data_IF_805547054491
#
_entry.id   IF_805547054491
#
_cell.length_a   1.000
_cell.length_b   1.000
_cell.length_c   1.000
_cell.angle_alpha   90.00
_cell.angle_beta   90.00
_cell.angle_gamma   90.00
#
_symmetry.space_group_name_H-M   'P 1'
#
loop_
_entity.id
_entity.type
_entity.pdbx_description
1 polymer ?
#
# COMPACT_ATOMS: atom_id res chain seq x y z
N UNK A 1 15.84 -12.03 -12.60
CA UNK A 1 16.84 -11.46 -13.54
C UNK A 1 18.30 -11.41 -13.42
N UNK A 2 18.27 -12.46 -13.79
CA UNK A 2 20.03 -12.73 -13.38
C UNK A 2 20.82 -11.30 -14.15
N UNK A 3 20.87 -10.40 -14.43
CA UNK A 3 21.33 -9.58 -14.35
C UNK A 3 21.41 -8.54 -13.66
N UNK A 4 19.78 -8.55 -12.83
CA UNK A 4 19.90 -7.55 -11.70
C UNK A 4 20.53 -8.39 -10.29
N UNK A 5 20.59 -9.42 -10.71
CA UNK A 5 21.31 -10.44 -9.56
C UNK A 5 22.36 -10.56 -9.33
N UNK A 6 23.53 -10.15 -10.86
CA UNK A 6 24.67 -9.58 -10.75
C UNK A 6 25.05 -8.15 -9.53
N UNK A 7 23.75 -7.13 -10.20
CA UNK A 7 24.13 -5.95 -10.59
C UNK A 7 23.96 -5.59 -8.65
N UNK A 8 23.05 -6.35 -7.99
CA UNK A 8 22.81 -6.36 -6.61
C UNK A 8 23.85 -7.33 -5.85
N UNK A 9 24.76 -8.27 -6.40
CA UNK A 9 25.98 -9.10 -5.82
C UNK A 9 25.01 -9.97 -5.38
N UNK A 10 23.82 -10.77 -5.73
CA UNK A 10 23.14 -11.54 -4.91
C UNK A 10 22.83 -13.11 -6.19
N UNK A 11 23.52 -14.17 -5.64
CA UNK A 11 23.90 -15.62 -6.60
C UNK A 11 22.25 -15.81 -6.60
N UNK A 12 22.25 -16.06 -8.11
CA UNK A 12 20.41 -16.68 -8.45
C UNK A 12 20.32 -18.02 -7.23
N UNK A 13 21.18 -19.01 -7.13
CA UNK A 13 21.22 -20.16 -6.66
C UNK A 13 20.42 -19.46 -5.09
N UNK A 14 21.14 -18.45 -4.24
CA UNK A 14 20.24 -17.90 -3.29
C UNK A 14 18.53 -17.51 -3.34
N UNK A 15 18.14 -17.60 -4.10
CA UNK A 15 16.51 -17.33 -4.87
C UNK A 15 15.89 -17.85 -4.44
N UNK A 16 14.31 -18.06 -3.80
CA UNK A 16 13.64 -18.79 -4.03
C UNK A 16 13.32 -19.51 -5.49
N UNK A 17 12.71 -20.53 -5.53
CA UNK A 17 11.66 -20.73 -6.45
C UNK A 17 10.37 -19.54 -6.65
N UNK A 18 9.98 -19.23 -8.08
CA UNK A 18 9.11 -18.52 -8.50
C UNK A 18 7.53 -19.54 -8.68
N UNK A 19 6.64 -19.23 -7.88
CA UNK A 19 5.34 -20.29 -7.77
C UNK A 19 4.33 -19.76 -7.95
N UNK A 20 2.89 -20.52 -8.20
CA UNK A 20 1.83 -19.90 -8.28
C UNK A 20 1.44 -19.09 -6.65
N UNK A 21 0.83 -18.19 -6.78
CA UNK A 21 -0.05 -17.89 -5.19
C UNK A 21 -0.74 -18.85 -4.57
N UNK A 22 -1.22 -20.04 -5.31
CA UNK A 22 -2.51 -20.93 -5.00
C UNK A 22 -1.86 -21.74 -5.58
N UNK A 23 -1.23 -23.03 -4.46
CA UNK A 23 -0.40 -24.50 -5.41
C UNK A 23 -0.20 -24.68 -3.33
N UNK A 24 0.05 -26.34 -3.29
CA UNK A 24 0.70 -26.81 -2.25
C UNK A 24 2.15 -26.80 -2.23
N UNK A 25 2.40 -25.92 -1.38
CA UNK A 25 4.10 -25.76 -1.26
C UNK A 25 4.63 -26.61 -0.28
N UNK A 26 4.09 -27.59 0.56
CA UNK A 26 4.25 -28.17 1.50
C UNK A 26 3.09 -28.32 2.93
N UNK A 27 3.51 -28.76 3.73
CA UNK A 27 2.78 -29.61 5.00
C UNK A 27 3.52 -28.66 5.99
N UNK A 28 2.39 -28.42 7.30
CA UNK A 28 2.74 -27.94 8.51
C UNK A 28 3.51 -29.56 9.13
N UNK A 29 5.28 -29.15 9.35
CA UNK A 29 5.47 -30.18 10.29
C UNK A 29 5.87 -29.83 11.82
N UNK A 30 5.51 -29.13 12.20
CA UNK A 30 5.73 -28.98 13.46
C UNK A 30 4.52 -29.38 14.41
N UNK A 31 4.67 -30.19 15.61
CA UNK A 31 3.70 -30.91 15.83
C UNK A 31 2.88 -30.22 16.83
N UNK A 32 1.34 -30.66 17.04
CA UNK A 32 0.79 -29.64 17.31
C UNK A 32 -1.01 -29.92 16.11
N UNK A 33 -2.00 -29.21 16.63
CA UNK A 33 -3.27 -29.35 16.03
C UNK A 33 -3.22 -29.12 14.42
N UNK A 34 -1.95 -28.07 13.73
CA UNK A 34 -2.50 -27.91 12.67
C UNK A 34 -1.11 -28.78 11.73
N UNK A 35 -0.64 -30.23 12.58
CA UNK A 35 0.65 -30.86 12.10
C UNK A 35 -0.39 -32.04 10.57
N UNK A 36 0.35 -31.79 9.49
CA UNK A 36 0.11 -32.63 7.92
C UNK A 36 -0.85 -31.38 7.60
N UNK A 37 -1.40 -30.32 8.21
CA UNK A 37 -2.06 -29.56 7.13
C UNK A 37 -1.43 -28.70 5.86
N UNK A 38 -1.62 -29.27 4.84
CA UNK A 38 -0.93 -28.40 3.55
C UNK A 38 -0.82 -26.86 3.71
N UNK A 39 -0.08 -26.21 3.22
CA UNK A 39 0.61 -24.95 3.28
C UNK A 39 0.17 -25.08 1.80
N UNK A 40 -0.92 -24.06 1.13
CA UNK A 40 -1.79 -24.28 0.18
C UNK A 40 -1.71 -22.18 -0.28
N UNK A 41 -1.12 -21.61 -0.27
CA UNK A 41 -1.77 -19.96 -0.08
C UNK A 41 -0.64 -19.73 0.14
N UNK A 42 0.58 -18.34 -0.64
CA UNK A 42 1.27 -17.52 -0.20
C UNK A 42 0.85 -15.92 -1.09
N UNK A 43 0.34 -14.85 -0.70
CA UNK A 43 0.46 -13.58 -1.14
C UNK A 43 1.30 -12.66 -0.38
N UNK A 44 1.31 -11.36 -1.03
CA UNK A 44 2.25 -10.55 0.04
C UNK A 44 0.60 -9.61 0.39
N UNK A 45 0.90 -8.82 1.33
CA UNK A 45 0.03 -8.50 2.02
C UNK A 45 -0.87 -7.48 1.40
N UNK A 46 -0.83 -6.70 0.78
CA UNK A 46 -1.05 -5.82 -0.31
C UNK A 46 -1.92 -6.53 -1.16
N UNK A 47 -1.32 -7.84 -1.53
CA UNK A 47 -1.72 -8.90 -2.82
C UNK A 47 -3.48 -9.55 -2.09
N UNK A 48 -2.81 -9.78 -0.78
CA UNK A 48 -3.73 -10.89 -0.29
C UNK A 48 -4.94 -9.86 0.21
N UNK A 49 -5.25 -8.71 0.29
CA UNK A 49 -5.94 -7.46 0.22
C UNK A 49 -6.72 -7.58 -0.85
N UNK A 50 -6.30 -7.06 -1.89
CA UNK A 50 -6.57 -7.07 -3.12
C UNK A 50 -7.59 -8.42 -3.05
N UNK A 51 -7.11 -9.39 -3.05
CA UNK A 51 -7.91 -10.86 -3.16
C UNK A 51 -8.81 -10.80 -2.31
N UNK A 52 -8.61 -10.71 -0.83
CA UNK A 52 -9.84 -10.54 0.36
C UNK A 52 -10.73 -9.41 0.27
N UNK A 53 -10.70 -8.69 -0.36
CA UNK A 53 -11.62 -7.14 -0.75
C UNK A 53 -12.07 -7.68 -2.34
N UNK A 54 -12.61 -9.10 -2.82
CA UNK A 54 -12.93 -9.68 -3.90
C UNK A 54 -12.40 -8.99 -5.36
N UNK A 55 -11.45 -7.86 -5.34
CA UNK A 55 -11.04 -7.19 -6.43
C UNK A 55 -10.86 -8.03 -7.56
N UNK A 56 -11.91 -9.02 -8.27
CA UNK A 56 -11.74 -9.69 -9.30
C UNK A 56 -11.33 -9.38 -10.94
N UNK A 57 -12.37 -8.40 -10.72
CA UNK A 57 -12.21 -7.67 -12.33
C UNK A 57 -11.61 -6.67 -12.43
N UNK A 58 -10.94 -6.56 -13.95
CA UNK A 58 -10.37 -5.52 -14.38
C UNK A 58 -11.51 -3.77 -14.22
N UNK A 59 -10.95 -3.12 -13.55
CA UNK A 59 -10.88 -1.98 -13.35
C UNK A 59 -11.43 -1.87 -11.54
N UNK A 60 -11.62 -2.98 -10.87
CA UNK A 60 -11.92 -3.43 -9.67
C UNK A 60 -10.53 -2.39 -8.83
N UNK A 61 -10.92 -1.80 -7.97
CA UNK A 61 -9.87 -1.07 -6.75
C UNK A 61 -9.91 -1.44 -5.31
N UNK A 62 -8.85 -1.68 -4.70
CA UNK A 62 -8.82 -1.68 -3.32
C UNK A 62 -8.14 -0.44 -3.01
N UNK A 63 -8.18 -0.08 -1.77
CA UNK A 63 -7.57 1.13 -1.27
C UNK A 63 -7.12 0.04 0.19
N UNK A 64 -6.11 0.25 0.69
CA UNK A 64 -5.59 0.22 2.46
C UNK A 64 -4.91 1.04 3.03
N UNK A 65 -6.33 1.25 4.11
CA UNK A 65 -5.35 2.92 4.62
C UNK A 65 -5.22 2.43 6.14
N UNK A 66 -3.61 2.56 6.19
CA UNK A 66 -3.25 2.20 7.32
C UNK A 66 -2.04 3.29 7.61
N UNK A 67 -0.51 3.13 7.98
CA UNK A 67 0.48 5.01 8.48
C UNK A 67 0.13 5.22 7.24
N UNK A 68 0.48 4.71 5.90
CA UNK A 68 0.17 5.30 4.52
C UNK A 68 -1.11 4.56 3.73
N UNK A 69 -1.30 4.89 2.58
CA UNK A 69 -2.38 4.30 1.91
C UNK A 69 -1.56 3.73 0.78
N UNK A 70 -2.74 2.26 0.40
CA UNK A 70 -2.08 1.53 -0.67
C UNK A 70 -3.17 0.96 -1.62
N UNK A 71 -3.09 1.64 -2.92
CA UNK A 71 -4.18 1.76 -3.89
C UNK A 71 -3.55 0.64 -4.97
N UNK A 72 -3.99 -0.35 -5.26
CA UNK A 72 -4.12 -1.33 -5.88
C UNK A 72 -5.89 -1.64 -7.26
N UNK A 73 -5.27 -1.62 -8.27
CA UNK A 73 -6.63 -1.57 -9.49
C UNK A 73 -6.00 -2.94 -10.24
N UNK A 74 -6.82 -3.92 -10.78
CA UNK A 74 -6.45 -5.11 -10.73
C UNK A 74 -6.87 -5.03 -12.71
N UNK A 75 -5.93 -4.87 -13.56
CA UNK A 75 -5.68 -4.94 -14.48
C UNK A 75 -5.98 -6.33 -15.57
N UNK A 76 -5.97 -7.03 -15.05
CA UNK A 76 -6.27 -8.30 -15.34
C UNK A 76 -5.31 -9.29 -16.00
N UNK A 77 -5.14 -10.40 -16.87
CA UNK A 77 -4.31 -10.90 -17.42
C UNK A 77 -2.84 -10.48 -18.45
N UNK A 78 -3.47 -9.12 -18.64
CA UNK A 78 -2.65 -8.18 -19.61
C UNK A 78 -1.54 -7.16 -19.10
N UNK A 79 -0.35 -7.38 -19.13
CA UNK A 79 0.87 -6.63 -18.26
C UNK A 79 0.46 -5.09 -18.99
N UNK A 80 -0.24 -4.27 -17.99
CA UNK A 80 -0.46 -3.32 -18.22
C UNK A 80 0.79 -2.03 -17.48
N UNK A 81 1.02 -0.49 -18.27
CA UNK A 81 2.00 0.44 -17.88
C UNK A 81 1.28 1.00 -17.41
N UNK A 82 1.77 2.29 -16.60
CA UNK A 82 1.73 2.85 -16.55
C UNK A 82 2.48 4.58 -16.86
N UNK A 83 2.32 4.98 -17.97
CA UNK A 83 2.77 6.70 -17.56
C UNK A 83 2.17 7.54 -16.58
N UNK A 84 1.57 7.07 -15.71
CA UNK A 84 1.61 8.38 -14.96
C UNK A 84 2.68 7.91 -13.34
N UNK A 85 3.77 7.34 -13.84
CA UNK A 85 4.21 6.58 -12.67
C UNK A 85 3.59 5.59 -11.18
N UNK A 86 2.57 5.19 -12.22
CA UNK A 86 2.45 3.85 -11.25
C UNK A 86 3.03 2.68 -11.59
N UNK A 87 3.26 1.84 -10.33
CA UNK A 87 3.81 0.36 -10.44
C UNK A 87 3.09 -0.59 -10.70
N UNK A 88 3.64 -1.58 -11.68
CA UNK A 88 2.86 -2.90 -12.44
C UNK A 88 3.58 -3.61 -11.57
N UNK A 89 2.63 -4.29 -10.74
CA UNK A 89 2.74 -5.86 -10.31
C UNK A 89 2.13 -6.71 -10.13
N UNK A 90 2.49 -7.92 -10.42
CA UNK A 90 1.57 -9.14 -10.21
C UNK A 90 0.66 -9.09 -8.95
N UNK A 91 -0.72 -8.86 -9.09
CA UNK A 91 -1.62 -9.40 -8.30
C UNK A 91 -1.84 -10.83 -7.64
N UNK A 92 -2.39 -11.69 -8.48
CA UNK A 92 -2.17 -13.05 -8.09
C UNK A 92 -1.81 -13.66 -8.80
N UNK A 93 -1.91 -15.09 -9.08
CA UNK A 93 -1.61 -16.63 -10.02
C UNK A 93 -2.31 -17.77 -9.08
N UNK A 94 -3.56 -18.45 -9.89
CA UNK A 94 -4.22 -19.65 -9.01
C UNK A 94 -3.86 -20.33 -10.00
N UNK A 95 -3.33 -21.20 -9.16
CA UNK A 95 -2.31 -22.58 -10.29
C UNK A 95 -1.68 -22.26 -11.46
N UNK A 96 -2.42 -23.32 -12.53
CA UNK A 96 -1.93 -23.09 -13.87
C UNK A 96 -2.35 -21.57 -14.45
N UNK A 97 -3.37 -20.93 -14.11
CA UNK A 97 -3.92 -19.80 -15.01
C UNK A 97 -2.76 -18.55 -15.13
N UNK A 98 -3.14 -18.22 -16.34
CA UNK A 98 -2.40 -16.65 -16.44
C UNK A 98 -2.38 -15.53 -14.69
N UNK A 99 -1.36 -14.71 -14.96
CA UNK A 99 -0.91 -14.43 -13.80
C UNK A 99 -1.73 -13.27 -13.48
N UNK A 100 -2.80 -12.58 -12.76
CA UNK A 100 -3.73 -11.53 -12.63
C UNK A 100 -2.55 -10.16 -12.35
N UNK A 101 -3.00 -8.89 -13.35
CA UNK A 101 -1.67 -7.77 -12.88
C UNK A 101 -2.51 -6.66 -12.23
N UNK A 102 -2.16 -5.76 -11.35
CA UNK A 102 -2.51 -4.67 -10.89
C UNK A 102 -1.55 -3.52 -11.55
N UNK A 103 -2.02 -1.96 -11.08
CA UNK A 103 -1.26 -0.85 -11.46
C UNK A 103 -1.50 -0.36 -9.63
N UNK A 104 -0.60 -0.52 -9.14
CA UNK A 104 -0.09 -0.13 -8.03
C UNK A 104 0.15 1.56 -7.82
N UNK A 105 -0.55 1.95 -6.50
CA UNK A 105 -0.47 3.71 -6.57
C UNK A 105 -0.07 3.59 -5.21
N UNK A 106 0.92 4.26 -4.23
CA UNK A 106 1.17 4.55 -2.65
C UNK A 106 1.45 5.98 -2.38
N UNK A 107 0.91 6.12 -1.09
CA UNK A 107 0.89 7.37 -0.86
C UNK A 107 1.62 6.83 0.41
N UNK A 108 2.61 7.54 1.12
CA UNK A 108 3.39 7.64 2.08
C UNK A 108 3.35 7.72 3.64
N UNK A 109 2.52 8.95 3.40
CA UNK A 109 1.89 9.74 5.03
C UNK A 109 0.19 9.86 4.38
N UNK A 110 -0.28 9.00 5.52
CA UNK A 110 -1.69 8.96 5.62
C UNK A 110 -2.22 8.88 7.33
N UNK A 111 -2.22 7.70 7.69
CA UNK A 111 -2.68 7.27 9.15
C UNK A 111 -1.88 8.49 10.14
N UNK A 112 -0.55 8.35 9.57
CA UNK A 112 0.86 8.89 10.53
C UNK A 112 1.01 10.12 10.06
N UNK A 113 0.38 11.16 9.13
CA UNK A 113 -0.61 12.46 9.66
C UNK A 113 -1.27 12.91 10.82
N UNK A 114 -2.28 11.38 11.18
CA UNK A 114 -2.97 11.84 12.46
C UNK A 114 -2.42 11.60 13.78
N UNK A 115 -1.53 10.48 13.58
CA UNK A 115 -0.48 10.11 14.56
C UNK A 115 0.42 11.55 14.72
N UNK A 116 0.69 12.13 13.92
CA UNK A 116 1.77 13.61 14.15
C UNK A 116 1.17 14.41 14.18
N UNK A 117 -0.21 15.18 14.06
CA UNK A 117 -1.71 15.73 14.71
C UNK A 117 -1.35 15.87 16.25
N UNK A 118 -1.56 14.50 16.45
CA UNK A 118 -1.76 14.15 17.89
C UNK A 118 -0.88 14.30 18.43
N UNK A 119 0.74 13.74 18.45
CA UNK A 119 1.65 13.00 18.85
C UNK A 119 3.06 14.56 19.41
N UNK A 120 3.05 15.14 17.51
CA UNK A 120 3.70 16.19 17.81
C UNK A 120 3.31 17.70 17.91
N UNK A 121 2.40 17.56 17.46
CA UNK A 121 1.16 18.85 17.11
C UNK A 121 0.25 19.33 18.53
N UNK A 122 0.32 18.20 19.31
CA UNK A 122 -0.17 18.03 20.34
C UNK A 122 -2.16 18.94 20.04
N UNK A 123 -2.75 18.82 19.09
CA UNK A 123 -3.87 19.16 18.17
C UNK A 123 -4.93 18.76 18.92
N UNK A 124 -4.84 17.48 18.97
CA UNK A 124 -5.69 16.28 19.47
C UNK A 124 -5.07 15.49 20.47
N UNK A 125 -6.05 14.93 21.70
CA UNK A 125 -6.23 13.73 22.12
C UNK A 125 -5.76 12.68 21.88
N UNK A 126 -6.99 12.24 20.60
CA UNK A 126 -7.59 10.88 20.03
C UNK A 126 -7.38 10.90 18.96
N UNK A 127 -7.51 9.87 17.95
CA UNK A 127 -7.76 10.05 16.38
C UNK A 127 -9.25 10.33 16.09
N UNK A 128 -9.93 9.65 16.61
CA UNK A 128 -11.59 10.19 16.85
C UNK A 128 -12.03 11.40 16.59
N UNK A 129 -11.16 12.33 17.56
CA UNK A 129 -11.69 13.81 18.19
C UNK A 129 -11.39 14.55 16.25
N UNK A 130 -10.71 14.22 15.38
CA UNK A 130 -9.95 14.80 14.41
C UNK A 130 -11.95 14.88 13.42
N UNK A 131 -12.63 13.89 13.67
CA UNK A 131 -13.74 13.91 12.97
C UNK A 131 -15.10 14.71 13.43
N UNK A 132 -15.04 14.88 14.72
CA UNK A 132 -15.95 16.04 15.89
C UNK A 132 -15.26 17.58 15.30
N UNK A 133 -13.66 17.96 15.23
CA UNK A 133 -13.45 18.82 14.80
C UNK A 133 -13.69 19.33 13.92
N UNK A 134 -13.60 18.54 12.76
CA UNK A 134 -13.77 18.68 11.33
C UNK A 134 -15.57 18.94 10.76
N UNK A 135 -16.15 18.56 11.42
CA UNK A 135 -17.90 18.98 11.71
C UNK A 135 -17.96 20.07 11.87
N UNK A 136 -17.65 20.71 12.86
CA UNK A 136 -17.27 22.33 13.54
C UNK A 136 -17.34 23.32 12.51
N UNK A 137 -17.09 22.89 10.90
CA UNK A 137 -16.48 24.44 10.39
C UNK A 137 -16.68 23.54 9.13
N UNK A 138 -17.55 24.71 7.74
CA UNK A 138 -18.15 24.41 7.04
C UNK A 138 -16.72 24.13 5.93
N UNK A 139 -15.71 24.75 5.81
CA UNK A 139 -14.59 24.08 4.45
C UNK A 139 -12.99 24.23 5.94
N UNK A 140 -12.35 24.30 5.06
CA UNK A 140 -10.40 23.92 5.81
C UNK A 140 -10.19 25.14 5.54
N UNK A 141 -11.07 26.81 5.27
CA UNK A 141 -10.66 28.05 5.38
C UNK A 141 -9.57 28.52 4.43
N UNK A 142 -9.50 27.35 3.14
CA UNK A 142 -7.88 27.34 2.48
C UNK A 142 -6.79 27.11 3.16
N UNK A 143 -6.33 26.29 3.80
CA UNK A 143 -5.00 25.60 4.59
C UNK A 143 -5.57 24.26 3.73
N UNK A 144 -4.04 24.29 3.11
CA UNK A 144 -4.00 22.82 2.66
C UNK A 144 -2.63 22.07 3.71
N UNK A 145 -2.60 21.12 4.03
CA UNK A 145 -1.42 20.33 4.64
C UNK A 145 -0.76 19.23 3.40
N UNK A 146 0.42 19.42 3.10
CA UNK A 146 1.09 18.33 2.10
C UNK A 146 2.51 17.46 2.97
N UNK A 147 2.02 16.31 3.73
CA UNK A 147 2.34 15.32 4.35
C UNK A 147 3.44 14.69 3.88
N UNK A 148 4.33 15.45 3.02
CA UNK A 148 5.74 14.63 3.10
C UNK A 148 6.55 14.66 3.61
N UNK A 149 6.29 13.62 4.40
CA UNK A 149 7.32 13.76 5.60
C UNK A 149 8.47 12.39 5.31
N UNK A 150 8.38 11.91 4.62
CA UNK A 150 8.92 10.94 3.64
C UNK A 150 9.37 11.19 2.39
N UNK A 151 8.83 12.28 1.71
CA UNK A 151 8.83 12.24 0.25
C UNK A 151 7.34 12.31 -0.34
N UNK A 152 7.75 12.38 -1.52
CA UNK A 152 6.23 12.07 -2.12
C UNK A 152 6.55 11.05 -2.92
N UNK A 153 5.39 9.80 -2.72
CA UNK A 153 5.61 8.59 -3.83
C UNK A 153 4.80 8.61 -5.15
N UNK A 154 4.29 8.02 -5.42
CA UNK A 154 3.38 7.90 -6.84
C UNK A 154 2.57 8.69 -6.41
N UNK A 155 2.33 9.37 -8.01
CA UNK A 155 3.33 9.42 -8.84
C UNK A 155 4.39 10.36 -9.42
N UNK A 156 4.64 11.09 -8.07
CA UNK A 156 5.44 11.94 -8.64
C UNK A 156 7.07 11.25 -8.19
N UNK A 157 7.12 10.64 -7.04
CA UNK A 157 8.58 9.97 -7.04
C UNK A 157 9.80 10.80 -6.58
N UNK A 158 9.25 11.83 -5.32
CA UNK A 158 10.24 12.84 -5.08
C UNK A 158 10.40 12.42 -3.13
N UNK A 159 11.84 11.91 -3.47
CA UNK A 159 12.23 11.81 -2.02
C UNK A 159 12.57 12.81 -1.32
N UNK A 160 13.13 14.25 -1.85
CA UNK A 160 13.52 15.44 -1.35
C UNK A 160 12.07 16.43 -1.10
N UNK A 161 11.29 15.71 -0.95
CA UNK A 161 10.16 16.19 -0.70
C UNK A 161 9.86 16.28 0.58
N UNK A 162 9.60 17.19 1.50
CA UNK A 162 8.59 17.63 2.94
C UNK A 162 7.20 18.40 3.27
N UNK A 163 7.39 17.81 4.06
CA UNK A 163 5.90 18.27 4.49
C UNK A 163 6.05 20.11 4.43
N UNK A 164 4.59 20.62 4.31
CA UNK A 164 4.24 21.86 3.92
C UNK A 164 2.92 22.10 4.62
N UNK A 165 2.71 23.13 5.26
CA UNK A 165 1.13 23.99 5.04
C UNK A 165 1.55 24.95 4.67
N UNK A 166 -0.04 25.39 3.85
CA UNK A 166 0.27 26.27 2.77
C UNK A 166 -1.20 26.82 2.99
N UNK A 167 -1.51 27.90 2.86
CA UNK A 167 -2.73 29.23 2.75
C UNK A 167 -3.09 28.92 4.16
N UNK A 168 -2.02 29.56 5.52
CA UNK A 168 -2.54 29.66 6.72
C UNK A 168 -2.38 31.09 6.81
N UNK A 169 -3.76 31.69 7.62
CA UNK A 169 -4.85 32.54 8.10
C UNK A 169 -4.23 32.92 9.38
N UNK A 170 -4.97 33.99 10.16
CA UNK A 170 -5.33 34.35 11.59
C UNK A 170 -6.61 33.44 11.84
N UNK A 171 -7.53 32.64 10.63
CA UNK A 171 -8.78 32.94 11.12
C UNK A 171 -8.81 31.05 11.02
N UNK A 172 -8.15 30.10 10.29
CA UNK A 172 -7.32 29.34 10.66
C UNK A 172 -7.46 28.37 12.06
N UNK A 173 -8.07 27.38 12.57
CA UNK A 173 -8.53 27.08 13.61
C UNK A 173 -8.01 25.36 13.81
N UNK A 174 -8.51 24.72 14.74
CA UNK A 174 -8.68 23.49 14.72
C UNK A 174 -9.37 22.33 13.84
N UNK A 175 -10.22 22.96 13.56
CA UNK A 175 -11.77 22.38 12.74
C UNK A 175 -11.35 22.08 11.33
#
# INVERSE_FOLDING_TARGET
NEDLCKKVGVPVKMLPEIRSSLEVYGEVRRRGLLHGVPIAGILGDQQAATFGQAVFEPGMIKNTYGTGNFVLMNTGTELTRSDNGLITTVAYQMEDQKPVYALEGSVAVTGSLVQWIRDNLGLIKDAPEIEDLAKKVDDNGGLFVVPAFSGLFAPHWRSDARGALVGLTRYVNKG
#
